data_IF_111481268713
#
_entry.id   IF_111481268713
#
_cell.length_a   1.000
_cell.length_b   1.000
_cell.length_c   1.000
_cell.angle_alpha   90.00
_cell.angle_beta   90.00
_cell.angle_gamma   90.00
#
_symmetry.space_group_name_H-M   'P 1'
#
loop_
_entity.id
_entity.type
_entity.pdbx_description
1 polymer ?
#
# COMPACT_ATOMS: atom_id res chain seq x y z
N UNK A 1 -15.22 15.13 -22.77
CA UNK A 1 -15.10 13.95 -21.84
C UNK A 1 -14.21 13.27 -22.01
N UNK A 2 -12.74 13.73 -21.78
CA UNK A 2 -11.33 13.60 -20.80
C UNK A 2 -11.97 12.74 -19.45
N UNK A 3 -13.13 12.28 -19.29
CA UNK A 3 -13.63 12.93 -18.15
C UNK A 3 -13.86 11.75 -16.76
N UNK A 4 -13.05 10.31 -16.84
CA UNK A 4 -13.28 9.45 -15.75
C UNK A 4 -12.39 8.64 -15.25
N UNK A 5 -11.18 8.90 -15.89
CA UNK A 5 -9.54 8.52 -15.16
C UNK A 5 -9.06 9.24 -14.13
N UNK A 6 -9.57 10.31 -14.40
CA UNK A 6 -9.59 11.45 -12.47
C UNK A 6 -10.25 11.17 -12.26
N UNK A 7 -10.95 10.42 -11.92
CA UNK A 7 -11.96 10.20 -10.47
C UNK A 7 -11.61 9.37 -8.91
N UNK A 8 -10.94 9.03 -9.12
CA UNK A 8 -10.28 8.30 -8.13
C UNK A 8 -8.79 8.63 -7.43
N UNK A 9 -7.90 9.09 -7.97
CA UNK A 9 -6.58 9.43 -7.74
C UNK A 9 -6.65 11.07 -7.26
N UNK A 10 -6.85 11.37 -5.81
CA UNK A 10 -6.83 12.59 -5.71
C UNK A 10 -5.16 13.44 -6.20
N UNK A 11 -5.23 14.24 -7.01
CA UNK A 11 -4.20 15.21 -7.25
C UNK A 11 -3.98 16.05 -6.37
N UNK A 12 -3.06 16.27 -5.47
CA UNK A 12 -2.38 17.52 -4.77
C UNK A 12 -2.50 18.91 -5.82
N UNK A 13 -3.20 19.59 -5.70
CA UNK A 13 -3.88 20.49 -6.50
C UNK A 13 -2.92 21.77 -7.32
N UNK A 14 -1.98 21.18 -8.78
CA UNK A 14 -1.60 22.09 -9.80
C UNK A 14 -1.87 22.59 -10.46
N UNK A 15 -2.82 24.09 -10.35
CA UNK A 15 -3.68 24.73 -11.79
C UNK A 15 -2.61 24.37 -13.07
N UNK A 16 -2.78 23.74 -14.11
CA UNK A 16 -1.99 23.45 -15.16
C UNK A 16 -3.30 23.26 -16.43
N UNK A 17 -2.71 24.67 -17.11
CA UNK A 17 -3.47 24.89 -18.56
C UNK A 17 -3.33 23.83 -19.61
N UNK A 18 -4.53 24.00 -20.46
CA UNK A 18 -4.62 23.09 -21.61
C UNK A 18 -4.05 22.70 -22.69
N UNK A 19 -3.13 21.63 -22.91
CA UNK A 19 -2.87 21.35 -24.46
C UNK A 19 -3.29 19.80 -24.33
N UNK A 20 -3.75 19.94 -25.73
CA UNK A 20 -4.56 18.50 -26.17
C UNK A 20 -3.70 17.51 -26.88
N UNK A 21 -3.74 16.77 -26.87
CA UNK A 21 -3.70 15.61 -27.82
C UNK A 21 -4.19 14.06 -27.48
N UNK A 22 -4.90 14.10 -28.59
CA UNK A 22 -5.61 12.66 -29.12
C UNK A 22 -5.08 11.04 -28.56
N UNK A 23 -5.17 10.45 -27.93
CA UNK A 23 -4.76 8.89 -27.20
C UNK A 23 -5.29 8.16 -28.28
N UNK A 24 -4.71 7.01 -28.80
CA UNK A 24 -5.33 5.67 -29.41
C UNK A 24 -5.88 5.15 -28.49
N UNK A 25 -6.88 4.16 -28.78
CA UNK A 25 -7.73 3.28 -27.82
C UNK A 25 -6.07 1.99 -27.63
N UNK A 26 -6.15 1.48 -26.17
CA UNK A 26 -5.28 0.72 -25.29
C UNK A 26 -6.16 -1.10 -26.13
N UNK A 27 -4.82 -1.19 -26.31
CA UNK A 27 -4.91 -2.93 -26.86
C UNK A 27 -4.63 -4.07 -25.41
N UNK A 28 -5.71 -4.87 -26.10
CA UNK A 28 -5.97 -5.93 -25.20
C UNK A 28 -4.71 -6.90 -24.92
N UNK A 29 -3.88 -7.03 -23.96
CA UNK A 29 -2.75 -7.66 -23.30
C UNK A 29 -3.19 -8.43 -22.25
N UNK A 30 -2.24 -9.90 -22.23
CA UNK A 30 -1.77 -10.95 -21.61
C UNK A 30 -0.97 -10.85 -20.23
N UNK A 31 -1.36 -11.14 -18.94
CA UNK A 31 -0.65 -10.50 -17.54
C UNK A 31 -0.97 -11.53 -16.77
N UNK A 32 0.48 -12.07 -16.71
CA UNK A 32 1.03 -13.15 -15.42
C UNK A 32 1.07 -12.78 -14.22
N UNK A 33 0.57 -13.07 -13.10
CA UNK A 33 0.56 -13.17 -11.67
C UNK A 33 1.05 -14.12 -11.21
N UNK A 34 2.32 -14.18 -10.38
CA UNK A 34 3.43 -15.07 -9.93
C UNK A 34 3.51 -14.84 -8.36
N UNK A 35 3.16 -16.30 -7.28
CA UNK A 35 3.14 -15.84 -5.88
C UNK A 35 1.79 -15.53 -5.35
N UNK A 36 0.99 -15.94 -6.87
CA UNK A 36 -0.32 -15.60 -6.02
C UNK A 36 -1.23 -16.43 -4.69
N UNK A 37 -1.69 -15.88 -3.99
CA UNK A 37 -2.62 -16.17 -2.63
C UNK A 37 -4.48 -16.01 -3.24
N UNK A 38 -5.32 -16.66 -3.11
CA UNK A 38 -6.34 -16.72 -3.57
C UNK A 38 -7.06 -15.23 -2.98
N UNK A 39 -6.98 -14.07 -2.18
CA UNK A 39 -6.84 -13.11 -2.10
C UNK A 39 -6.70 -12.25 -3.03
N UNK A 40 -5.42 -12.42 -3.21
CA UNK A 40 -4.86 -11.50 -4.62
C UNK A 40 -5.85 -12.27 -5.62
N UNK A 41 -5.56 -12.75 -6.35
CA UNK A 41 -6.47 -13.38 -7.26
C UNK A 41 -7.94 -12.85 -7.45
N UNK A 42 -8.51 -12.90 -6.49
CA UNK A 42 -10.48 -12.49 -6.05
C UNK A 42 -10.35 -11.02 -6.15
N UNK A 43 -9.38 -10.54 -5.54
CA UNK A 43 -9.31 -8.66 -5.76
C UNK A 43 -8.66 -8.27 -7.04
N UNK A 44 -8.11 -8.82 -7.44
CA UNK A 44 -7.67 -7.98 -9.45
C UNK A 44 -8.55 -8.57 -9.96
N UNK A 45 -9.23 -9.83 -9.70
CA UNK A 45 -10.08 -10.63 -10.98
C UNK A 45 -11.55 -9.41 -10.57
N UNK A 46 -11.81 -8.97 -9.33
CA UNK A 46 -12.63 -7.82 -8.80
C UNK A 46 -12.73 -5.96 -9.59
N UNK A 47 -11.10 -5.88 -9.11
CA UNK A 47 -11.12 -4.98 -9.75
C UNK A 47 -10.97 -4.64 -11.46
N UNK A 48 -10.26 -5.73 -11.79
CA UNK A 48 -10.45 -6.06 -13.30
C UNK A 48 -11.95 -5.83 -14.07
N UNK A 49 -12.77 -6.08 -13.61
CA UNK A 49 -13.98 -6.81 -13.44
C UNK A 49 -14.90 -4.90 -13.14
N UNK A 50 -14.63 -4.42 -12.41
CA UNK A 50 -15.09 -3.42 -11.58
C UNK A 50 -14.40 -1.88 -12.89
N UNK A 51 -13.55 -1.82 -13.17
CA UNK A 51 -12.67 -0.86 -14.38
C UNK A 51 -12.67 -1.40 -15.64
N UNK A 52 -13.83 -2.49 -16.14
CA UNK A 52 -13.80 -2.75 -17.34
C UNK A 52 -12.46 -2.71 -17.65
N UNK A 53 -11.15 -3.64 -17.52
CA UNK A 53 -9.74 -3.37 -18.32
C UNK A 53 -9.66 -4.63 -18.76
N UNK A 54 -9.56 -4.21 -20.34
CA UNK A 54 -9.67 -5.26 -21.49
C UNK A 54 -8.33 -6.55 -21.58
N UNK A 55 -7.48 -6.85 -20.24
CA UNK A 55 -6.41 -7.33 -20.22
C UNK A 55 -7.18 -8.61 -19.79
N UNK A 56 -6.72 -9.61 -20.76
CA UNK A 56 -6.61 -11.42 -19.85
C UNK A 56 -5.84 -11.32 -18.82
N UNK A 57 -5.51 -11.81 -17.86
CA UNK A 57 -5.03 -12.41 -16.27
C UNK A 57 -4.82 -13.43 -16.14
N UNK A 58 -3.88 -13.66 -15.75
CA UNK A 58 -3.40 -15.37 -15.30
C UNK A 58 -2.73 -15.32 -14.47
N UNK A 59 -3.09 -16.04 -13.58
CA UNK A 59 -2.29 -16.50 -12.36
C UNK A 59 -1.49 -17.99 -11.71
N UNK A 60 -0.73 -17.94 -11.88
CA UNK A 60 0.29 -18.73 -11.86
C UNK A 60 0.71 -18.73 -9.14
N UNK A 61 0.46 -19.98 -9.56
CA UNK A 61 0.22 -20.40 -7.65
C UNK A 61 1.84 -20.71 -7.32
N UNK A 62 2.92 -20.80 -7.55
CA UNK A 62 4.09 -20.77 -8.11
C UNK A 62 4.98 -19.38 -7.88
N UNK A 63 5.95 -19.35 -7.25
CA UNK A 63 6.85 -18.24 -7.40
C UNK A 63 7.40 -18.03 -8.82
N UNK A 64 8.11 -16.85 -9.13
CA UNK A 64 8.62 -16.25 -10.38
C UNK A 64 10.38 -17.02 -9.95
N UNK A 65 10.44 -17.48 -10.70
CA UNK A 65 11.91 -18.28 -10.70
C UNK A 65 12.22 -19.16 -12.07
N UNK A 66 13.77 -19.14 -11.89
CA UNK A 66 14.34 -19.83 -13.25
C UNK A 66 13.80 -21.00 -13.49
N UNK A 67 12.74 -21.98 -12.98
CA UNK A 67 12.42 -23.36 -13.54
C UNK A 67 10.68 -22.74 -14.17
N UNK A 68 10.14 -21.61 -13.34
CA UNK A 68 8.92 -21.34 -13.43
C UNK A 68 8.44 -19.64 -15.12
N UNK A 69 9.94 -19.30 -15.00
CA UNK A 69 10.22 -18.27 -16.11
C UNK A 69 10.04 -18.59 -17.30
N UNK A 70 9.91 -19.70 -17.78
CA UNK A 70 9.35 -19.94 -19.19
C UNK A 70 7.85 -20.16 -19.30
N UNK A 71 6.89 -19.86 -18.14
CA UNK A 71 5.67 -20.24 -18.15
C UNK A 71 5.56 -18.45 -18.60
N UNK A 72 5.78 -17.32 -18.13
CA UNK A 72 5.76 -16.02 -18.19
C UNK A 72 6.14 -15.80 -19.86
N UNK A 73 6.80 -16.25 -20.48
CA UNK A 73 7.26 -16.23 -22.06
C UNK A 73 6.26 -15.54 -22.82
N UNK A 74 4.85 -16.07 -22.84
CA UNK A 74 3.98 -15.99 -24.17
C UNK A 74 2.74 -14.71 -23.30
N UNK A 75 3.42 -14.52 -22.14
CA UNK A 75 2.75 -12.69 -21.83
C UNK A 75 3.18 -11.44 -21.91
N UNK A 76 2.48 -10.67 -22.12
CA UNK A 76 3.02 -9.31 -22.04
C UNK A 76 3.30 -8.49 -20.90
N UNK A 77 3.40 -9.12 -19.98
CA UNK A 77 3.65 -8.71 -18.57
C UNK A 77 3.58 -9.85 -17.81
N UNK A 78 4.93 -9.70 -16.63
CA UNK A 78 4.63 -10.95 -15.73
C UNK A 78 5.60 -10.14 -14.63
N UNK A 79 3.89 -10.39 -13.43
CA UNK A 79 3.99 -9.92 -12.15
C UNK A 79 4.24 -10.89 -11.10
N UNK A 80 5.52 -10.53 -10.18
CA UNK A 80 5.45 -11.43 -8.97
C UNK A 80 5.08 -10.90 -8.15
N UNK A 81 3.88 -11.29 -6.94
CA UNK A 81 3.42 -10.89 -5.67
C UNK A 81 4.22 -10.92 -4.44
N UNK A 82 4.18 -9.91 -3.73
CA UNK A 82 5.11 -9.84 -2.66
C UNK A 82 5.92 -10.86 -2.23
N UNK A 83 7.38 -10.39 -1.35
CA UNK A 83 8.30 -11.50 -1.63
C UNK A 83 9.27 -12.37 -2.27
N UNK A 84 9.11 -11.97 -3.39
CA UNK A 84 9.61 -13.03 -4.36
C UNK A 84 11.10 -12.06 -4.83
N UNK A 85 12.33 -12.62 -4.71
CA UNK A 85 13.73 -12.33 -5.18
C UNK A 85 13.70 -12.97 -6.42
N UNK A 86 13.08 -12.45 -8.12
CA UNK A 86 13.32 -12.95 -8.83
C UNK A 86 14.56 -12.43 -9.57
N UNK A 87 15.91 -13.14 -8.90
CA UNK A 87 17.21 -12.95 -9.55
C UNK A 87 17.38 -12.62 -10.74
N UNK A 88 18.20 -11.90 -11.27
CA UNK A 88 19.07 -12.01 -12.79
C UNK A 88 18.97 -12.93 -13.33
N UNK A 89 19.05 -14.21 -13.18
CA UNK A 89 19.29 -15.77 -13.98
C UNK A 89 17.42 -15.36 -14.81
N UNK A 90 16.91 -15.65 -13.82
CA UNK A 90 15.49 -15.81 -13.35
C UNK A 90 14.69 -14.77 -15.36
N UNK A 91 15.33 -13.28 -14.86
CA UNK A 91 15.13 -12.11 -15.90
C UNK A 91 15.52 -12.37 -17.12
N UNK A 92 16.51 -12.77 -17.28
CA UNK A 92 17.44 -13.27 -18.40
C UNK A 92 16.64 -14.45 -19.29
N UNK A 93 16.01 -15.15 -18.58
CA UNK A 93 14.91 -16.23 -19.41
C UNK A 93 13.47 -15.91 -19.49
N UNK A 94 12.92 -14.76 -18.63
CA UNK A 94 11.57 -14.05 -19.01
C UNK A 94 12.33 -13.28 -20.08
N UNK A 95 12.89 -12.73 -20.47
CA UNK A 95 13.34 -11.64 -21.35
C UNK A 95 14.35 -12.59 -22.77
N UNK A 96 13.58 -12.51 -23.40
CA UNK A 96 14.12 -12.75 -25.08
C UNK A 96 14.93 -11.72 -25.58
N UNK A 97 15.96 -11.56 -25.84
CA UNK A 97 16.85 -10.55 -26.49
C UNK A 97 16.53 -9.25 -26.32
N UNK A 98 17.39 -8.74 -25.17
CA UNK A 98 18.11 -6.89 -25.51
C UNK A 98 18.40 -6.94 -24.07
N UNK A 99 19.94 -6.05 -24.21
CA UNK A 99 20.92 -5.61 -22.71
C UNK A 99 20.12 -6.06 -21.73
N UNK A 100 20.75 -6.52 -21.02
CA UNK A 100 20.89 -6.96 -19.17
C UNK A 100 21.04 -5.67 -18.82
N UNK A 101 20.27 -5.36 -17.33
CA UNK A 101 20.33 -5.09 -15.99
C UNK A 101 18.97 -5.28 -15.69
N UNK A 102 18.89 -5.65 -13.69
CA UNK A 102 18.48 -6.91 -12.95
C UNK A 102 16.90 -6.00 -12.30
N UNK A 103 16.08 -6.83 -12.15
CA UNK A 103 14.55 -6.66 -12.78
C UNK A 103 13.31 -6.82 -12.07
N UNK A 104 12.44 -6.04 -11.01
CA UNK A 104 11.48 -6.70 -10.42
C UNK A 104 10.45 -5.12 -10.20
N UNK A 105 9.27 -5.56 -11.07
CA UNK A 105 7.93 -4.63 -10.74
C UNK A 105 7.40 -4.20 -11.45
N UNK A 106 6.19 -3.24 -12.02
CA UNK A 106 5.70 -2.96 -13.55
C UNK A 106 4.53 -1.72 -12.84
N UNK A 107 4.50 -0.93 -13.89
CA UNK A 107 3.10 0.12 -14.35
C UNK A 107 3.76 0.53 -16.22
N UNK A 108 2.96 0.33 -16.75
CA UNK A 108 2.68 0.66 -18.30
C UNK A 108 3.26 1.81 -18.94
N UNK A 109 3.53 2.16 -20.22
CA UNK A 109 3.04 1.84 -21.51
C UNK A 109 3.86 2.06 -22.75
N UNK A 110 3.58 1.07 -23.77
CA UNK A 110 3.75 1.13 -25.50
C UNK A 110 5.60 0.54 -25.96
N UNK A 111 5.50 -0.42 -26.24
CA UNK A 111 6.88 -1.01 -26.66
C UNK A 111 8.18 -0.96 -26.45
N UNK A 112 8.47 -0.44 -24.74
CA UNK A 112 9.36 -0.19 -24.13
C UNK A 112 9.15 -1.10 -22.57
N UNK A 113 10.01 -2.58 -22.70
CA UNK A 113 10.08 -2.78 -21.23
C UNK A 113 10.61 -1.77 -20.26
N UNK A 114 9.61 -1.61 -19.13
CA UNK A 114 9.64 -0.60 -18.29
C UNK A 114 10.87 -1.62 -16.81
N UNK A 115 11.99 -0.76 -16.65
CA UNK A 115 12.61 -1.62 -15.92
C UNK A 115 12.84 -0.71 -14.33
N UNK A 116 12.49 -1.72 -13.12
CA UNK A 116 12.44 -1.51 -11.85
C UNK A 116 13.54 -2.57 -11.00
N UNK A 117 14.99 -1.85 -10.58
CA UNK A 117 15.42 -2.20 -9.86
C UNK A 117 15.25 -1.95 -8.64
N UNK A 118 15.07 -3.44 -8.00
CA UNK A 118 15.14 -3.78 -6.40
C UNK A 118 16.59 -3.31 -5.52
N UNK A 119 16.10 -2.47 -4.73
CA UNK A 119 17.11 -2.38 -3.78
C UNK A 119 16.58 -2.41 -2.22
N UNK A 120 17.56 -3.36 -1.94
CA UNK A 120 17.61 -3.94 -0.68
C UNK A 120 17.58 -2.32 0.71
N UNK A 121 18.04 -1.51 -0.12
CA UNK A 121 18.75 -0.35 1.14
C UNK A 121 17.51 0.68 1.22
N UNK A 122 16.85 1.25 1.95
CA UNK A 122 16.10 2.45 2.03
C UNK A 122 16.44 3.31 1.34
N UNK A 123 15.38 3.89 0.81
CA UNK A 123 15.64 5.46 -0.14
C UNK A 123 16.50 6.42 0.86
N UNK A 124 16.66 7.01 0.78
CA UNK A 124 17.21 8.58 1.65
C UNK A 124 18.11 8.96 0.62
N UNK A 125 19.52 9.92 1.29
CA UNK A 125 20.14 10.97 0.36
C UNK A 125 21.41 9.87 0.15
N UNK A 126 22.18 9.25 0.61
CA UNK A 126 22.96 8.38 0.03
C UNK A 126 22.95 7.14 -0.95
N UNK A 127 21.25 6.62 -0.83
CA UNK A 127 21.15 5.48 -1.45
C UNK A 127 20.08 6.39 -2.84
N UNK A 128 19.44 7.46 -2.98
CA UNK A 128 19.11 8.10 -4.16
C UNK A 128 19.94 8.09 -5.16
N UNK A 129 21.63 7.93 -5.76
CA UNK A 129 22.09 7.95 -6.73
C UNK A 129 21.85 6.77 -7.32
N UNK A 130 21.48 5.41 -6.57
CA UNK A 130 20.89 4.28 -7.26
C UNK A 130 19.74 4.03 -8.01
N UNK A 131 18.96 5.61 -7.90
CA UNK A 131 17.73 5.51 -8.97
C UNK A 131 18.61 5.89 -10.50
N UNK A 132 19.77 6.12 -10.66
CA UNK A 132 20.32 6.63 -12.21
C UNK A 132 19.45 5.69 -12.93
N UNK A 133 19.43 6.07 -14.19
CA UNK A 133 18.68 5.44 -15.22
C UNK A 133 17.25 4.91 -14.86
N UNK A 134 16.57 5.50 -14.02
CA UNK A 134 15.19 5.44 -13.43
C UNK A 134 14.25 6.29 -14.13
N UNK A 135 13.40 6.14 -14.50
CA UNK A 135 12.45 7.19 -14.59
C UNK A 135 11.43 7.87 -13.66
N UNK A 136 11.10 6.48 -12.76
CA UNK A 136 10.36 6.33 -11.76
C UNK A 136 11.00 5.61 -10.41
N UNK A 137 11.02 6.12 -9.28
CA UNK A 137 10.89 5.78 -7.39
C UNK A 137 10.21 5.56 -6.86
N UNK A 138 9.89 3.81 -6.82
CA UNK A 138 9.27 3.47 -5.97
C UNK A 138 9.75 3.01 -3.82
N UNK A 139 8.97 4.10 -3.69
CA UNK A 139 9.33 4.08 -1.93
C UNK A 139 8.01 3.28 -1.11
N UNK A 140 8.63 3.47 0.01
CA UNK A 140 7.25 2.35 1.28
C UNK A 140 7.07 3.76 2.24
N UNK A 141 6.89 2.90 3.52
CA UNK A 141 6.76 3.76 4.45
C UNK A 141 7.72 4.08 5.36
N UNK A 142 9.15 3.64 5.22
CA UNK A 142 10.65 3.86 6.16
C UNK A 142 11.28 4.53 5.45
N UNK A 143 10.99 4.89 4.18
CA UNK A 143 12.23 5.58 3.18
C UNK A 143 11.72 7.13 3.43
N UNK A 144 12.96 7.71 2.89
CA UNK A 144 13.18 9.36 3.31
C UNK A 144 12.84 9.68 1.81
N UNK A 145 11.64 10.87 1.71
CA UNK A 145 11.58 11.32 0.27
C UNK A 145 11.28 12.84 0.91
N UNK A 146 12.49 13.67 1.22
CA UNK A 146 12.13 14.93 1.61
C UNK A 146 12.81 15.58 0.52
N UNK A 147 13.27 17.04 0.97
CA UNK A 147 13.66 17.66 -0.32
C UNK A 147 14.76 17.75 -1.06
N UNK A 148 15.76 17.21 -0.32
CA UNK A 148 17.51 16.64 -0.38
C UNK A 148 16.98 15.49 -1.31
N UNK A 149 16.54 14.63 -0.55
CA UNK A 149 16.24 13.31 -1.44
C UNK A 149 15.39 13.51 -2.88
N UNK A 150 14.25 14.53 -3.17
CA UNK A 150 13.81 14.88 -4.16
C UNK A 150 14.17 15.38 -5.03
N UNK A 151 15.06 16.09 -4.75
CA UNK A 151 16.40 17.27 -5.50
C UNK A 151 17.40 15.77 -6.38
N UNK A 152 18.12 15.20 -5.41
CA UNK A 152 19.23 14.29 -6.15
C UNK A 152 18.29 13.33 -6.63
N UNK A 153 17.12 12.71 -6.20
CA UNK A 153 16.30 12.12 -7.67
C UNK A 153 15.88 12.51 -8.78
N UNK A 154 15.82 14.15 -8.87
CA UNK A 154 15.59 14.55 -9.60
C UNK A 154 16.71 15.21 -10.66
N UNK A 155 17.76 15.09 -10.05
CA UNK A 155 19.81 15.34 -10.82
C UNK A 155 19.75 14.06 -11.69
N UNK A 156 19.20 12.84 -10.77
CA UNK A 156 19.38 11.44 -11.57
C UNK A 156 18.45 11.19 -12.44
N UNK A 157 17.62 11.93 -12.84
CA UNK A 157 16.55 11.55 -13.87
C UNK A 157 15.48 11.16 -13.60
N UNK A 158 15.01 10.71 -12.40
CA UNK A 158 13.65 10.44 -11.73
C UNK A 158 12.74 11.43 -12.37
N UNK A 159 11.29 10.85 -12.79
CA UNK A 159 10.54 11.97 -13.13
C UNK A 159 9.01 12.14 -12.01
N UNK A 160 9.30 10.81 -11.25
CA UNK A 160 7.78 10.63 -10.49
C UNK A 160 8.05 10.01 -9.19
N UNK A 161 6.95 10.12 -8.48
CA UNK A 161 7.48 8.97 -7.00
C UNK A 161 6.62 8.08 -7.32
N UNK A 162 6.10 6.99 -6.48
CA UNK A 162 5.32 5.84 -6.21
C UNK A 162 5.41 5.37 -5.31
N UNK A 163 4.25 5.71 -4.56
CA UNK A 163 4.15 5.18 -3.12
C UNK A 163 3.69 3.82 -3.13
N UNK A 164 3.80 2.57 -2.31
CA UNK A 164 3.34 1.06 -2.13
C UNK A 164 2.63 1.83 -1.42
N UNK A 165 2.14 2.31 -0.41
CA UNK A 165 1.16 2.61 0.74
C UNK A 165 0.26 3.99 0.62
N UNK A 166 -0.45 3.79 1.77
CA UNK A 166 -1.43 4.85 2.01
C UNK A 166 -1.17 5.78 3.05
N UNK A 167 -0.10 6.26 3.55
CA UNK A 167 0.31 7.22 4.04
C UNK A 167 1.54 7.58 3.53
N UNK A 168 1.45 8.86 3.62
CA UNK A 168 2.97 9.68 2.03
C UNK A 168 3.37 10.97 3.56
N UNK A 169 3.33 10.60 4.66
CA UNK A 169 3.98 11.76 5.18
C UNK A 169 5.41 11.80 5.01
N UNK A 170 6.14 11.14 4.79
CA UNK A 170 7.54 10.89 4.91
C UNK A 170 8.02 11.59 3.50
N UNK A 171 7.26 12.17 2.34
CA UNK A 171 7.01 12.75 1.75
C UNK A 171 7.38 14.80 1.25
N UNK A 172 8.13 15.25 1.03
CA UNK A 172 7.78 16.68 0.89
C UNK A 172 7.36 16.83 -0.15
N UNK A 173 5.73 17.22 0.07
CA UNK A 173 4.87 17.57 -1.35
C UNK A 173 5.32 19.14 -1.63
N UNK A 174 5.69 19.85 -1.01
CA UNK A 174 5.68 20.84 -1.74
C UNK A 174 7.00 21.39 -2.53
N UNK A 175 8.21 20.88 -2.24
CA UNK A 175 9.21 20.07 -2.98
C UNK A 175 8.97 19.51 -4.27
N UNK A 176 8.41 18.34 -4.00
CA UNK A 176 8.02 17.46 -5.23
C UNK A 176 7.36 18.44 -6.30
N UNK A 177 6.08 19.26 -5.72
CA UNK A 177 5.43 20.63 -6.61
C UNK A 177 6.52 20.87 -7.47
N UNK A 178 7.30 21.83 -6.58
CA UNK A 178 8.29 22.88 -7.00
C UNK A 178 9.13 22.36 -8.36
N UNK A 179 9.55 20.84 -8.16
CA UNK A 179 10.10 20.29 -9.37
C UNK A 179 9.35 19.18 -10.09
N UNK A 180 8.33 19.68 -10.16
CA UNK A 180 7.16 19.36 -11.02
C UNK A 180 7.24 17.70 -11.15
N UNK A 181 7.55 17.23 -10.05
CA UNK A 181 7.62 15.62 -9.55
C UNK A 181 6.26 14.81 -8.95
N UNK A 182 5.55 14.36 -9.88
CA UNK A 182 4.00 13.85 -9.62
C UNK A 182 4.23 12.54 -8.33
N UNK A 183 3.26 12.56 -7.41
CA UNK A 183 3.76 11.69 -6.50
C UNK A 183 2.28 11.27 -6.54
N UNK A 184 2.55 9.58 -6.30
CA UNK A 184 1.10 8.99 -6.40
C UNK A 184 1.27 7.86 -4.94
N UNK A 185 0.06 7.55 -4.70
CA UNK A 185 -0.04 6.62 -3.16
C UNK A 185 -1.11 5.73 -3.84
N UNK A 186 -1.00 4.37 -3.05
CA UNK A 186 -2.39 3.67 -2.97
C UNK A 186 -3.54 3.89 -1.86
N UNK A 187 -4.16 4.27 -1.76
CA UNK A 187 -4.82 5.22 -0.38
C UNK A 187 -5.59 4.39 0.03
N UNK A 188 -5.80 2.78 -0.34
CA UNK A 188 -6.87 1.51 0.74
C UNK A 188 -6.17 0.73 0.05
N UNK A 189 -5.52 -0.03 0.82
CA UNK A 189 -5.00 -1.76 1.09
C UNK A 189 -6.17 -2.56 1.70
N UNK A 190 -6.09 -2.50 2.54
CA UNK A 190 -7.04 -3.04 3.34
C UNK A 190 -7.58 -2.04 4.80
N UNK A 191 -8.10 -0.92 4.80
CA UNK A 191 -8.54 -0.73 5.90
C UNK A 191 -9.32 -1.42 7.32
N UNK A 192 -9.92 -2.11 6.86
CA UNK A 192 -10.32 -3.58 7.72
C UNK A 192 -8.98 -3.99 8.37
N UNK A 193 -7.81 -4.51 7.70
CA UNK A 193 -7.06 -5.22 8.28
C UNK A 193 -6.05 -4.03 9.41
N UNK A 194 -5.90 -3.03 9.19
CA UNK A 194 -5.58 -2.32 10.03
C UNK A 194 -6.41 -1.76 11.21
N UNK A 195 -7.68 -2.04 11.25
CA UNK A 195 -8.65 -1.91 11.95
C UNK A 195 -8.93 -3.08 12.89
N UNK A 196 -8.84 -3.94 12.61
CA UNK A 196 -8.58 -5.72 12.95
C UNK A 196 -7.43 -5.85 13.85
N UNK A 197 -6.39 -5.30 13.12
CA UNK A 197 -4.89 -5.61 14.06
C UNK A 197 -5.37 -4.93 15.33
N UNK A 198 -5.60 -3.67 15.27
CA UNK A 198 -5.56 -2.51 16.64
C UNK A 198 -6.80 -3.28 17.54
N UNK A 199 -7.65 -3.59 17.13
CA UNK A 199 -8.51 -4.45 18.16
C UNK A 199 -7.75 -5.68 18.84
N UNK A 200 -7.13 -6.59 17.87
CA UNK A 200 -5.95 -7.38 18.01
C UNK A 200 -5.40 -7.25 19.38
N UNK A 201 -4.47 -6.02 19.33
CA UNK A 201 -3.37 -5.27 19.99
C UNK A 201 -4.21 -4.31 21.36
N UNK A 202 -5.51 -4.34 21.23
CA UNK A 202 -6.36 -3.70 22.74
C UNK A 202 -6.29 -5.08 23.64
N UNK A 203 -6.69 -5.94 22.56
CA UNK A 203 -7.41 -7.26 23.71
C UNK A 203 -6.10 -8.16 24.00
N UNK A 204 -5.18 -8.20 23.42
CA UNK A 204 -3.74 -8.47 23.29
C UNK A 204 -2.95 -7.62 24.89
N UNK A 205 -3.44 -6.59 24.93
CA UNK A 205 -3.13 -5.64 26.26
C UNK A 205 -3.67 -6.21 27.16
N UNK A 206 -4.83 -5.82 27.00
CA UNK A 206 -5.74 -6.29 27.92
C UNK A 206 -5.77 -7.63 28.47
N UNK A 207 -5.88 -8.70 28.26
CA UNK A 207 -6.01 -10.31 28.23
C UNK A 207 -4.72 -10.53 28.66
N UNK A 208 -3.28 -9.80 27.99
CA UNK A 208 -2.29 -10.80 28.03
C UNK A 208 -1.64 -11.83 27.39
N UNK A 209 -2.21 -11.69 26.16
CA UNK A 209 -1.91 -13.13 25.78
C UNK A 209 -0.61 -13.38 25.74
N UNK A 210 0.32 -12.05 24.82
CA UNK A 210 1.91 -11.96 25.13
C UNK A 210 2.58 -12.66 26.07
N UNK A 211 2.04 -12.58 27.15
CA UNK A 211 2.48 -13.19 28.54
C UNK A 211 2.45 -14.33 28.66
N UNK A 212 1.10 -14.86 28.49
CA UNK A 212 0.17 -15.87 28.41
C UNK A 212 1.02 -17.04 27.93
N UNK A 213 0.96 -16.96 26.57
CA UNK A 213 1.53 -17.57 26.24
C UNK A 213 2.79 -17.77 26.13
N UNK A 214 3.89 -17.35 26.56
CA UNK A 214 5.25 -17.64 26.84
C UNK A 214 5.31 -18.38 27.91
N UNK A 215 5.14 -17.98 29.14
CA UNK A 215 4.38 -19.15 30.11
C UNK A 215 4.21 -20.61 30.07
N UNK A 216 2.41 -21.10 29.06
CA UNK A 216 2.76 -22.01 28.70
C UNK A 216 3.04 -22.85 28.26
N UNK A 217 4.35 -22.27 27.15
CA UNK A 217 5.57 -22.64 26.21
C UNK A 217 6.48 -22.88 27.73
N UNK A 218 6.48 -22.27 28.66
CA UNK A 218 7.50 -23.02 29.27
C UNK A 218 7.21 -23.90 30.72
N UNK A 219 5.84 -24.11 30.22
CA UNK A 219 5.24 -25.18 31.75
C UNK A 219 4.68 -24.33 32.58
N UNK A 220 4.49 -22.72 32.54
CA UNK A 220 4.28 -22.20 33.65
C UNK A 220 2.59 -21.98 34.06
N UNK A 221 1.69 -22.25 34.34
CA UNK A 221 0.08 -21.96 34.37
C UNK A 221 -0.04 -21.03 35.62
N UNK A 222 0.63 -20.34 36.48
CA UNK A 222 0.55 -19.35 37.24
C UNK A 222 -0.35 -18.35 36.39
N UNK A 223 -1.49 -17.62 37.09
CA UNK A 223 -2.08 -17.09 36.46
C UNK A 223 -2.05 -14.99 36.71
N UNK A 224 -0.66 -15.08 37.89
CA UNK A 224 -0.87 -14.02 38.86
C UNK A 224 0.18 -13.24 37.75
N UNK A 225 -0.66 -11.84 37.94
CA UNK A 225 -0.33 -10.64 37.04
C UNK A 225 -0.84 -10.81 35.17
N UNK A 226 -1.78 -12.13 35.09
CA UNK A 226 -2.50 -11.95 33.75
C UNK A 226 -3.98 -11.51 34.24
N UNK A 227 -3.91 -11.23 35.03
CA UNK A 227 -5.73 -10.40 35.19
C UNK A 227 -5.71 -9.40 34.42
N UNK A 228 -6.89 -8.86 33.38
CA UNK A 228 -7.36 -8.16 32.35
C UNK A 228 -8.78 -7.56 33.47
N UNK A 229 -9.17 -6.98 32.48
CA UNK A 229 -10.93 -6.55 32.40
C UNK A 229 -11.89 -6.78 31.55
N UNK A 230 -12.87 -6.76 31.47
CA UNK A 230 -14.23 -7.23 30.80
C UNK A 230 -14.06 -5.68 29.87
N UNK A 231 -14.12 -5.28 28.21
CA UNK A 231 -14.00 -4.30 27.81
C UNK A 231 -15.52 -3.96 27.85
N UNK A 232 -16.77 -4.81 27.84
CA UNK A 232 -18.09 -4.39 27.92
C UNK A 232 -18.29 -3.44 28.90
N UNK A 233 -19.07 -2.42 28.25
CA UNK A 233 -19.34 -1.15 28.91
C UNK A 233 -18.27 -0.02 29.24
N UNK A 234 -16.75 -0.67 28.87
CA UNK A 234 -16.26 0.37 28.45
C UNK A 234 -15.70 1.87 27.85
N UNK A 235 -15.22 2.65 27.92
CA UNK A 235 -15.07 3.71 26.88
C UNK A 235 -13.72 3.28 26.23
N UNK A 236 -13.83 3.49 25.15
CA UNK A 236 -12.71 3.78 23.79
C UNK A 236 -12.95 5.05 23.17
N UNK A 237 -12.02 5.77 23.17
CA UNK A 237 -11.55 7.04 22.71
C UNK A 237 -10.80 6.63 20.85
N UNK A 238 -11.11 7.47 20.11
CA UNK A 238 -11.29 6.73 19.05
C UNK A 238 -10.23 8.13 18.33
N UNK A 239 -9.16 8.38 18.08
CA UNK A 239 -8.38 9.95 17.90
C UNK A 239 -8.45 9.55 15.85
N UNK A 240 -8.83 10.22 15.44
CA UNK A 240 -9.10 10.21 13.61
C UNK A 240 -10.37 9.15 13.21
N UNK A 241 -11.26 9.17 12.55
CA UNK A 241 -12.63 8.77 12.48
C UNK A 241 -12.41 8.46 10.84
N UNK A 242 -11.25 8.70 10.42
CA UNK A 242 -10.75 7.96 8.68
C UNK A 242 -11.80 6.61 8.51
N UNK A 243 -10.92 5.98 7.36
CA UNK A 243 -11.48 4.60 6.99
C UNK A 243 -11.39 3.84 8.05
N UNK A 244 -10.43 3.92 8.72
CA UNK A 244 -9.67 2.53 9.61
C UNK A 244 -9.95 3.10 10.81
N UNK A 245 -10.37 4.13 11.26
CA UNK A 245 -10.83 4.80 12.71
C UNK A 245 -12.45 4.56 12.51
N UNK A 246 -13.15 4.64 11.51
CA UNK A 246 -14.82 4.47 11.56
C UNK A 246 -14.86 2.76 11.62
N UNK A 247 -14.18 2.39 10.92
CA UNK A 247 -14.28 0.11 10.95
C UNK A 247 -13.94 0.35 12.25
N UNK A 248 -13.09 0.30 13.04
CA UNK A 248 -12.46 -0.29 14.98
C UNK A 248 -13.69 0.62 15.55
N UNK A 249 -14.52 1.98 15.24
CA UNK A 249 -15.09 2.11 16.05
C UNK A 249 -16.97 1.25 15.87
N UNK A 250 -16.55 1.00 14.94
CA UNK A 250 -17.63 -0.53 14.51
C UNK A 250 -17.26 -1.63 15.37
N UNK A 251 -16.12 -2.32 15.13
CA UNK A 251 -15.42 -3.30 15.88
C UNK A 251 -15.72 -2.87 17.54
N UNK A 252 -14.93 -2.20 17.81
CA UNK A 252 -15.35 -1.55 19.91
C UNK A 252 -16.58 -1.36 19.93
N UNK A 253 -17.75 -1.22 19.41
CA UNK A 253 -18.88 -1.05 19.98
C UNK A 253 -19.36 -2.34 19.42
N UNK A 254 -18.95 -3.86 18.65
CA UNK A 254 -19.07 -4.85 18.94
C UNK A 254 -18.70 -5.58 20.22
N UNK A 255 -17.68 -5.32 20.55
CA UNK A 255 -17.33 -5.52 22.30
C UNK A 255 -18.35 -5.30 23.17
N UNK A 256 -19.36 -4.47 23.19
CA UNK A 256 -20.19 -3.70 23.58
C UNK A 256 -19.71 -2.14 24.37
N UNK A 257 -18.63 -1.33 24.11
CA UNK A 257 -17.76 -0.30 24.60
C UNK A 257 -18.65 0.63 24.40
N UNK A 258 -18.61 1.53 24.54
CA UNK A 258 -19.38 3.05 24.73
C UNK A 258 -17.57 3.82 23.59
N UNK A 259 -18.37 4.18 22.19
CA UNK A 259 -17.33 4.57 21.77
C UNK A 259 -17.39 6.01 21.45
N UNK A 260 -16.33 7.21 22.08
CA UNK A 260 -15.92 8.59 22.11
C UNK A 260 -14.72 8.87 20.55
N UNK A 261 -15.09 9.75 19.92
CA UNK A 261 -13.82 10.18 18.85
C UNK A 261 -13.84 11.39 18.45
N UNK A 262 -12.36 12.03 18.28
CA UNK A 262 -11.95 13.39 17.98
C UNK A 262 -11.70 12.96 16.58
N UNK A 263 -11.80 13.79 15.32
CA UNK A 263 -11.73 14.53 14.40
C UNK A 263 -11.83 15.92 13.80
N UNK A 264 -11.34 16.05 13.18
CA UNK A 264 -11.26 17.46 12.37
C UNK A 264 -12.69 17.57 11.30
N UNK A 265 -13.15 16.27 11.07
CA UNK A 265 -14.13 16.36 10.47
C UNK A 265 -14.76 15.41 10.84
N UNK A 266 -16.20 15.24 11.08
CA UNK A 266 -16.81 13.97 11.37
C UNK A 266 -17.25 13.40 10.36
N UNK A 267 -17.35 12.10 10.44
CA UNK A 267 -17.11 10.91 9.84
C UNK A 267 -19.06 10.68 9.65
N UNK A 268 -19.82 11.10 8.74
CA UNK A 268 -20.99 9.80 9.11
C UNK A 268 -21.09 8.70 8.89
N UNK A 269 -20.14 7.69 8.55
CA UNK A 269 -20.07 6.78 9.02
C UNK A 269 -19.84 6.03 10.40
N UNK A 270 -19.09 6.67 10.83
CA UNK A 270 -18.79 7.02 12.39
C UNK A 270 -19.68 6.90 13.37
N UNK A 271 -20.59 7.97 12.92
CA UNK A 271 -22.24 8.57 13.74
C UNK A 271 -23.27 7.25 13.11
N UNK A 272 -23.71 6.90 12.26
CA UNK A 272 -23.87 5.19 11.95
C UNK A 272 -23.42 4.21 12.91
N UNK A 273 -22.70 4.46 14.10
CA UNK A 273 -22.14 3.36 14.78
C UNK A 273 -22.37 3.63 16.40
N UNK A 274 -22.66 4.78 15.99
CA UNK A 274 -23.08 5.47 17.59
C UNK A 274 -22.21 6.21 18.42
N UNK A 275 -21.13 6.20 17.58
CA UNK A 275 -20.01 7.32 18.13
C UNK A 275 -20.34 8.49 18.06
N UNK A 276 -19.50 8.78 19.60
CA UNK A 276 -20.07 10.75 20.22
C UNK A 276 -18.84 11.25 20.22
N UNK A 277 -18.92 12.02 19.04
CA UNK A 277 -17.63 12.98 19.48
C UNK A 277 -17.13 13.74 20.28
N UNK A 278 -16.34 14.36 20.16
CA UNK A 278 -15.43 15.40 21.46
C UNK A 278 -14.75 15.96 21.40
N UNK A 279 -14.11 16.85 21.93
CA UNK A 279 -13.16 17.42 22.00
C UNK A 279 -12.02 16.54 22.28
N UNK A 280 -10.68 16.96 21.81
CA UNK A 280 -9.44 15.86 22.03
C UNK A 280 -9.02 15.72 23.17
N UNK A 281 -9.05 16.61 24.03
CA UNK A 281 -8.77 16.69 25.29
C UNK A 281 -9.91 15.76 26.26
N UNK A 282 -11.09 15.75 26.31
CA UNK A 282 -12.43 14.96 26.70
C UNK A 282 -11.96 13.74 26.16
N UNK A 283 -11.25 13.40 25.30
CA UNK A 283 -11.09 11.78 24.41
C UNK A 283 -10.19 11.26 25.29
N UNK A 284 -8.88 12.14 25.68
CA UNK A 284 -7.72 11.82 25.97
C UNK A 284 -7.71 11.44 27.80
N UNK A 285 -9.19 12.14 28.69
CA UNK A 285 -9.16 12.49 29.37
C UNK A 285 -10.09 11.23 30.25
N UNK A 286 -10.43 9.67 29.30
CA UNK A 286 -11.43 8.73 29.65
C UNK A 286 -10.76 7.86 29.70
#
# INVERSE_FOLDING_TARGET
MYRRILAQAKPLAVRATSMSTKAAKPKNMRIAFFSDINYDTKRMEAMAKEENLPHELHFFPHRLNLRTAPMAADFDVAVDFVNGTVEEPVLKKVIKKTQTSTIHGWIHSSKKWVFAPFFPHRLNLGTAPLATDCDIAVAFVNDTVDAPVLNKLKDVGVKAILLRSAGYDMVDLDEAEKLKMPVMNVPSYSPYAVAEHAAGLMMTLNRKYHRAYNRTREFNFNLQGLLGFDLHGKTVGVVGTGKIGALFSKIAGGFGCKVIAYDVHQNPEALSYGVEYKPLDEVLAQ
#
